data_IF_281039160779
#
_entry.id   IF_281039160779
#
_cell.length_a   1.000
_cell.length_b   1.000
_cell.length_c   1.000
_cell.angle_alpha   90.00
_cell.angle_beta   90.00
_cell.angle_gamma   90.00
#
_symmetry.space_group_name_H-M   'P 1'
#
loop_
_entity.id
_entity.type
_entity.pdbx_description
1 polymer ?
#
# COMPACT_ATOMS: atom_id res chain seq x y z
N UNK A 1 3.44 -25.11 -2.32
CA UNK A 1 2.27 -23.62 -1.97
C UNK A 1 2.45 -22.96 -1.10
N UNK A 2 2.74 -22.13 -1.43
CA UNK A 2 3.53 -20.93 -0.52
C UNK A 2 1.84 -20.35 -0.18
N UNK A 3 1.60 -20.38 1.41
CA UNK A 3 0.43 -19.73 2.01
C UNK A 3 0.22 -18.43 1.41
N UNK A 4 -0.47 -18.40 0.82
CA UNK A 4 -1.21 -16.89 0.35
C UNK A 4 -2.05 -16.24 1.41
N UNK A 5 -1.01 -15.46 2.23
CA UNK A 5 -1.54 -14.89 3.37
C UNK A 5 -1.87 -13.58 2.64
N UNK A 6 -3.20 -13.64 2.25
CA UNK A 6 -4.70 -12.81 1.73
C UNK A 6 -4.80 -11.64 2.55
N UNK A 7 -3.84 -10.06 2.58
CA UNK A 7 -4.33 -9.49 3.55
C UNK A 7 -5.64 -8.82 2.73
N UNK A 8 -6.50 -9.13 4.31
CA UNK A 8 -7.82 -9.01 4.13
C UNK A 8 -8.10 -7.43 4.42
N UNK A 9 -8.42 -6.39 3.19
CA UNK A 9 -8.77 -4.73 3.19
C UNK A 9 -9.97 -4.95 4.18
N UNK A 10 -9.86 -4.76 5.38
CA UNK A 10 -11.26 -3.92 6.74
C UNK A 10 -12.21 -3.56 5.64
N UNK A 11 -13.36 -3.13 5.98
CA UNK A 11 -14.02 -2.18 6.22
C UNK A 11 -14.27 -1.31 6.48
N UNK A 12 -13.70 -0.35 5.58
CA UNK A 12 -13.33 0.88 6.96
C UNK A 12 -14.51 1.36 7.33
N UNK A 13 -15.83 0.98 7.06
CA UNK A 13 -17.00 1.47 7.84
C UNK A 13 -18.31 -0.07 8.31
N UNK A 14 -17.60 -1.05 8.65
CA UNK A 14 -18.31 -2.12 8.67
C UNK A 14 -18.73 -1.84 9.90
N UNK A 15 -18.36 -1.26 10.85
CA UNK A 15 -19.14 -1.37 12.00
C UNK A 15 -20.66 -0.29 12.01
N UNK A 16 -20.65 0.41 11.77
CA UNK A 16 -21.63 1.17 11.44
C UNK A 16 -22.57 0.70 10.15
N UNK A 17 -22.93 -0.83 9.45
CA UNK A 17 -23.60 -1.36 8.83
C UNK A 17 -25.19 -1.61 9.63
N UNK A 18 -26.37 -1.68 9.18
CA UNK A 18 -27.54 -1.76 9.63
C UNK A 18 -27.03 -2.47 10.38
N UNK A 19 -26.93 -3.91 9.72
CA UNK A 19 -26.76 -5.37 10.61
C UNK A 19 -26.17 -6.19 11.11
N UNK A 20 -24.89 -4.80 11.44
CA UNK A 20 -23.83 -5.31 11.98
C UNK A 20 -24.46 -4.56 13.60
N UNK A 21 -24.64 -3.47 13.45
CA UNK A 21 -25.54 -2.67 14.47
C UNK A 21 -26.80 -3.37 15.17
N UNK A 22 -27.30 -3.93 14.56
CA UNK A 22 -28.39 -5.19 15.12
C UNK A 22 -27.38 -6.43 15.60
N UNK A 23 -26.87 -6.81 15.15
CA UNK A 23 -25.95 -8.00 15.61
C UNK A 23 -25.42 -7.50 17.04
N UNK A 24 -24.69 -6.10 17.50
CA UNK A 24 -24.03 -5.73 18.97
C UNK A 24 -25.33 -5.37 19.48
N UNK A 25 -26.35 -5.08 18.88
CA UNK A 25 -27.84 -4.87 19.94
C UNK A 25 -27.82 -5.93 20.41
N UNK A 26 -28.29 -7.45 19.72
CA UNK A 26 -28.63 -8.23 19.78
C UNK A 26 -28.30 -9.31 20.91
N UNK A 27 -26.53 -9.48 20.52
CA UNK A 27 -25.71 -10.37 20.90
C UNK A 27 -24.18 -9.49 21.79
N UNK A 28 -24.65 -7.91 22.08
CA UNK A 28 -23.76 -7.22 22.58
C UNK A 28 -22.61 -7.22 21.67
N UNK A 29 -21.29 -6.16 21.90
CA UNK A 29 -20.20 -5.54 21.27
C UNK A 29 -19.03 -6.41 20.99
N UNK A 30 -19.39 -7.54 21.78
CA UNK A 30 -18.40 -9.07 21.67
C UNK A 30 -18.42 -9.62 20.24
N UNK A 31 -19.82 -9.92 19.96
CA UNK A 31 -20.23 -10.40 18.49
C UNK A 31 -19.58 -9.50 17.84
N UNK A 32 -19.23 -8.53 17.53
CA UNK A 32 -18.26 -7.98 16.80
C UNK A 32 -17.30 -8.66 16.17
N UNK A 33 -16.12 -8.74 17.52
CA UNK A 33 -15.00 -9.57 17.04
C UNK A 33 -15.50 -11.06 16.49
N UNK A 34 -16.37 -12.13 16.95
CA UNK A 34 -16.85 -12.80 17.25
C UNK A 34 -17.52 -13.09 15.63
N UNK A 35 -18.28 -12.19 14.82
CA UNK A 35 -18.34 -12.18 13.52
C UNK A 35 -16.89 -11.87 12.43
N UNK A 36 -15.98 -11.25 12.87
CA UNK A 36 -14.69 -10.85 12.09
C UNK A 36 -14.10 -12.84 12.50
N UNK A 37 -13.66 -12.96 12.88
CA UNK A 37 -12.50 -14.72 13.25
C UNK A 37 -13.99 -15.16 12.75
N UNK A 38 -14.80 -15.37 12.27
CA UNK A 38 -15.92 -16.19 11.60
C UNK A 38 -15.52 -15.54 9.68
N UNK A 39 -16.14 -14.61 10.10
CA UNK A 39 -15.25 -14.22 8.24
C UNK A 39 -14.23 -14.69 7.59
N UNK A 40 -13.10 -14.64 8.85
CA UNK A 40 -11.33 -15.12 9.14
C UNK A 40 -11.52 -16.54 8.27
N UNK A 41 -12.36 -17.49 8.80
CA UNK A 41 -12.44 -18.80 8.81
C UNK A 41 -12.95 -19.06 7.73
N UNK A 42 -13.83 -18.18 7.56
CA UNK A 42 -14.72 -18.91 5.86
C UNK A 42 -13.84 -17.97 4.58
N UNK A 43 -13.03 -16.87 4.95
CA UNK A 43 -12.48 -16.24 3.57
C UNK A 43 -10.96 -17.94 3.40
N UNK A 44 -10.32 -18.37 4.66
CA UNK A 44 -9.63 -19.65 4.68
C UNK A 44 -10.46 -20.59 3.71
N UNK A 45 -11.55 -20.92 3.65
CA UNK A 45 -12.14 -22.02 2.51
C UNK A 45 -12.03 -21.37 1.08
N UNK A 46 -11.76 -22.46 0.10
CA UNK A 46 -11.94 -21.86 -1.09
C UNK A 46 -12.65 -21.58 -1.62
N UNK A 47 -14.16 -22.22 -1.22
CA UNK A 47 -15.15 -21.37 -1.70
C UNK A 47 -16.36 -20.83 -0.80
N UNK A 48 -15.40 -19.87 0.16
CA UNK A 48 -15.68 -19.24 1.29
C UNK A 48 -16.94 -19.51 1.87
N UNK A 49 -17.45 -21.10 1.81
CA UNK A 49 -18.05 -21.77 2.80
C UNK A 49 -18.00 -22.65 3.69
N UNK A 50 -18.62 -22.79 4.76
CA UNK A 50 -18.29 -23.57 6.08
C UNK A 50 -19.79 -24.76 6.20
N UNK A 51 -19.65 -25.89 6.17
CA UNK A 51 -20.84 -26.70 6.90
C UNK A 51 -21.52 -26.63 7.90
N UNK A 52 -22.98 -26.58 8.08
CA UNK A 52 -23.55 -26.66 9.04
C UNK A 52 -23.61 -28.23 9.44
N UNK A 53 -22.13 -28.26 10.04
CA UNK A 53 -22.26 -29.59 10.91
C UNK A 53 -21.69 -29.52 12.52
N UNK A 54 -22.00 -30.11 13.37
CA UNK A 54 -21.31 -30.28 14.51
C UNK A 54 -20.14 -30.60 15.30
N UNK A 55 -19.26 -30.55 13.91
CA UNK A 55 -17.42 -30.20 14.11
C UNK A 55 -17.48 -28.65 13.94
N UNK A 56 -18.21 -28.18 12.94
CA UNK A 56 -17.99 -26.79 12.29
C UNK A 56 -18.42 -26.06 13.64
N UNK A 57 -19.01 -26.29 14.38
CA UNK A 57 -19.92 -25.43 15.43
C UNK A 57 -19.22 -25.48 16.46
N UNK A 58 -18.79 -26.97 16.71
CA UNK A 58 -17.49 -26.70 17.78
C UNK A 58 -15.81 -25.89 18.02
N UNK A 59 -15.65 -26.10 16.48
CA UNK A 59 -14.77 -25.08 15.95
C UNK A 59 -14.60 -23.89 16.59
N UNK A 60 -15.83 -23.71 15.99
CA UNK A 60 -16.54 -22.07 15.97
C UNK A 60 -16.55 -21.88 16.97
N UNK A 61 -17.15 -22.32 18.22
CA UNK A 61 -17.12 -22.15 19.58
C UNK A 61 -15.54 -21.99 20.30
N UNK A 62 -14.77 -22.58 19.65
CA UNK A 62 -13.29 -22.94 20.11
C UNK A 62 -12.69 -21.24 19.35
N UNK A 63 -12.53 -21.22 18.27
CA UNK A 63 -12.27 -19.87 17.72
C UNK A 63 -12.57 -18.31 18.25
N UNK A 64 -14.18 -18.33 18.34
CA UNK A 64 -14.64 -17.68 19.48
C UNK A 64 -14.29 -17.23 20.67
N UNK A 65 -13.64 -18.08 21.34
CA UNK A 65 -13.25 -18.26 22.92
C UNK A 65 -14.63 -18.30 23.59
N UNK A 66 -15.79 -18.95 23.17
CA UNK A 66 -17.57 -18.84 23.94
C UNK A 66 -16.93 -19.14 25.41
N UNK A 67 -17.04 -18.77 26.39
CA UNK A 67 -17.05 -19.06 27.99
C UNK A 67 -18.58 -20.18 28.38
N UNK A 68 -18.19 -21.35 29.20
CA UNK A 68 -18.58 -21.89 29.81
C UNK A 68 -20.05 -20.70 30.77
N UNK A 69 -21.14 -21.05 30.54
CA UNK A 69 -22.85 -20.28 31.48
C UNK A 69 -22.29 -22.03 32.56
N UNK A 70 -22.01 -20.93 33.57
CA UNK A 70 -21.42 -21.37 35.09
C UNK A 70 -22.43 -22.83 35.95
N UNK A 71 -23.16 -22.70 35.22
CA UNK A 71 -24.04 -23.96 35.80
C UNK A 71 -23.25 -25.33 35.62
N UNK A 72 -22.34 -25.54 36.57
CA UNK A 72 -21.95 -27.35 36.79
C UNK A 72 -22.47 -28.38 35.76
N UNK A 73 -21.65 -28.44 34.31
CA UNK A 73 -21.97 -29.47 33.38
C UNK A 73 -20.60 -29.81 33.72
N UNK A 74 -20.97 -31.32 33.44
CA UNK A 74 -20.19 -32.49 33.37
C UNK A 74 -18.95 -31.63 31.70
N UNK A 75 -17.37 -32.13 31.71
CA UNK A 75 -16.74 -32.04 30.45
C UNK A 75 -17.34 -32.25 28.84
N UNK A 76 -18.39 -32.96 29.06
CA UNK A 76 -19.27 -33.59 27.76
C UNK A 76 -20.12 -32.93 27.83
N UNK A 77 -21.01 -32.54 28.51
CA UNK A 77 -22.04 -31.28 28.81
C UNK A 77 -21.75 -30.00 28.56
N UNK A 78 -20.62 -29.47 28.66
CA UNK A 78 -20.04 -28.22 28.93
C UNK A 78 -19.42 -28.05 27.36
N UNK A 79 -19.00 -29.37 26.39
CA UNK A 79 -18.82 -28.70 25.64
C UNK A 79 -19.68 -28.88 24.83
N UNK A 80 -20.92 -29.28 24.43
CA UNK A 80 -22.39 -29.24 24.04
C UNK A 80 -22.72 -27.87 24.01
N UNK A 81 -22.93 -27.84 25.23
CA UNK A 81 -23.35 -25.76 25.44
C UNK A 81 -22.75 -24.96 24.66
N UNK A 82 -21.29 -25.02 24.72
CA UNK A 82 -20.69 -23.71 23.74
C UNK A 82 -20.88 -24.30 22.56
N UNK A 83 -20.81 -25.66 21.69
CA UNK A 83 -21.34 -26.01 20.37
C UNK A 83 -22.77 -25.35 19.82
N UNK A 84 -23.74 -25.50 21.42
CA UNK A 84 -24.93 -24.24 20.88
C UNK A 84 -25.47 -23.33 20.80
N UNK A 85 -24.00 -22.66 21.59
CA UNK A 85 -24.02 -21.06 21.61
C UNK A 85 -23.45 -20.78 20.20
N UNK A 86 -22.64 -21.16 19.60
CA UNK A 86 -21.93 -21.00 18.16
C UNK A 86 -23.21 -21.18 17.27
N UNK A 87 -23.72 -22.29 17.69
CA UNK A 87 -25.15 -22.72 16.64
C UNK A 87 -26.02 -21.56 16.52
N UNK A 88 -26.71 -21.47 17.88
CA UNK A 88 -27.00 -20.22 17.85
C UNK A 88 -26.92 -18.73 17.28
N UNK A 89 -25.58 -18.68 17.65
CA UNK A 89 -24.96 -17.34 16.98
C UNK A 89 -25.14 -17.16 15.38
N UNK A 90 -24.70 -18.50 14.65
CA UNK A 90 -24.75 -18.74 13.37
C UNK A 90 -26.26 -18.26 13.17
N UNK A 91 -27.46 -18.83 13.30
CA UNK A 91 -28.71 -18.81 13.28
C UNK A 91 -29.05 -17.74 13.36
N UNK A 92 -28.72 -17.01 14.62
CA UNK A 92 -29.11 -15.45 14.45
C UNK A 92 -28.59 -14.28 13.69
N UNK A 93 -27.30 -14.92 12.85
CA UNK A 93 -26.83 -14.13 11.70
C UNK A 93 -27.35 -14.65 10.44
N UNK A 94 -27.72 -15.66 10.10
CA UNK A 94 -28.47 -16.08 9.07
C UNK A 94 -29.87 -15.68 8.91
N UNK A 95 -30.81 -15.50 10.33
CA UNK A 95 -32.30 -15.67 9.90
C UNK A 95 -32.57 -13.73 10.90
N UNK A 96 -32.19 -13.15 11.56
CA UNK A 96 -32.30 -12.07 12.31
C UNK A 96 -31.20 -10.83 11.44
N UNK A 97 -30.08 -10.70 11.63
CA UNK A 97 -29.11 -10.29 11.18
C UNK A 97 -29.12 -10.22 9.16
N UNK A 98 -29.24 -11.00 8.79
CA UNK A 98 -29.36 -11.49 7.14
C UNK A 98 -28.04 -11.34 6.88
N UNK A 99 -27.06 -11.55 7.46
CA UNK A 99 -25.44 -11.36 7.28
C UNK A 99 -24.79 -12.23 6.68
N UNK A 100 -25.47 -13.73 6.97
CA UNK A 100 -25.48 -14.82 5.78
C UNK A 100 -26.24 -15.83 5.68
N UNK A 101 -25.92 -16.62 4.39
CA UNK A 101 -27.10 -17.16 3.86
C UNK A 101 -26.68 -18.79 4.02
N UNK A 102 -27.53 -19.50 3.76
CA UNK A 102 -27.48 -21.33 4.28
C UNK A 102 -28.39 -21.83 2.90
N UNK A 103 -27.59 -22.94 2.09
CA UNK A 103 -28.69 -23.76 1.73
C UNK A 103 -29.16 -24.73 1.86
N UNK A 104 -28.90 -24.67 3.74
CA UNK A 104 -28.93 -25.94 4.45
C UNK A 104 -28.02 -26.96 4.66
N UNK A 105 -27.05 -27.30 4.41
CA UNK A 105 -25.81 -27.57 4.19
C UNK A 105 -24.51 -27.60 5.10
N UNK A 106 -24.36 -25.96 4.34
CA UNK A 106 -23.02 -24.83 3.83
C UNK A 106 -24.12 -23.37 4.55
N UNK A 107 -22.97 -22.56 4.76
CA UNK A 107 -23.60 -21.19 5.60
C UNK A 107 -22.18 -20.61 4.29
N UNK A 108 -22.85 -18.89 4.06
CA UNK A 108 -21.66 -18.62 3.76
C UNK A 108 -22.10 -16.62 4.23
N UNK A 109 -21.17 -15.99 3.66
CA UNK A 109 -21.42 -14.33 3.71
C UNK A 109 -21.58 -14.33 2.12
N UNK A 110 -22.71 -13.34 1.93
CA UNK A 110 -22.81 -12.86 0.22
C UNK A 110 -21.87 -11.93 0.35
N UNK A 111 -22.14 -11.08 1.25
CA UNK A 111 -20.96 -9.77 1.02
C UNK A 111 -19.25 -10.45 0.70
N UNK A 112 -19.22 -11.11 1.51
CA UNK A 112 -17.62 -12.01 1.66
C UNK A 112 -16.93 -12.39 -0.22
N UNK A 113 -18.16 -13.12 -0.38
CA UNK A 113 -18.09 -13.44 -1.95
C UNK A 113 -18.26 -12.43 -3.16
N UNK A 114 -18.93 -11.92 -2.91
CA UNK A 114 -19.34 -10.38 -3.82
C UNK A 114 -17.87 -9.77 -3.64
N UNK A 115 -17.53 -9.39 -2.69
CA UNK A 115 -15.50 -8.22 -2.13
C UNK A 115 -14.51 -9.23 -2.76
N UNK A 116 -14.66 -11.02 -2.35
CA UNK A 116 -13.85 -11.48 -2.77
C UNK A 116 -13.97 -11.86 -4.80
N UNK A 117 -14.89 -11.71 -5.32
CA UNK A 117 -14.98 -12.19 -6.70
C UNK A 117 -14.50 -10.70 -7.21
N UNK A 118 -14.95 -9.59 -6.89
CA UNK A 118 -14.22 -8.49 -7.27
C UNK A 118 -12.91 -8.09 -7.27
N UNK A 119 -12.53 -8.61 -6.23
CA UNK A 119 -10.88 -8.38 -6.09
C UNK A 119 -10.02 -9.43 -6.77
N UNK A 120 -10.57 -10.81 -6.94
CA UNK A 120 -9.92 -11.69 -7.75
C UNK A 120 -9.94 -11.16 -9.65
N UNK A 121 -11.12 -10.49 -9.67
CA UNK A 121 -11.24 -9.71 -11.12
C UNK A 121 -10.74 -8.54 -11.30
N UNK A 122 -10.17 -7.93 -10.05
CA UNK A 122 -9.68 -6.67 -10.69
C UNK A 122 -8.19 -7.07 -10.68
N UNK A 123 -7.93 -8.32 -9.73
CA UNK A 123 -6.41 -8.84 -10.10
C UNK A 123 -6.24 -9.47 -10.91
N UNK A 124 -6.83 -10.22 -11.83
CA UNK A 124 -6.68 -10.98 -12.86
C UNK A 124 -6.25 -9.42 -13.98
N UNK A 125 -7.57 -8.29 -13.85
CA UNK A 125 -7.53 -7.32 -14.99
C UNK A 125 -5.84 -6.54 -14.70
N UNK A 126 -5.63 -6.36 -13.39
CA UNK A 126 -4.05 -5.85 -13.03
C UNK A 126 -3.19 -6.82 -14.27
N UNK A 127 -3.47 -8.36 -13.71
CA UNK A 127 -2.52 -8.94 -14.22
C UNK A 127 -2.42 -8.77 -16.15
N UNK A 128 -3.62 -9.10 -16.48
CA UNK A 128 -3.15 -8.44 -17.82
C UNK A 128 -3.29 -7.32 -18.34
N UNK A 129 -3.20 -6.45 -17.59
CA UNK A 129 -2.45 -4.98 -18.12
C UNK A 129 -1.14 -4.91 -17.38
N UNK A 130 -0.35 -5.34 -16.69
CA UNK A 130 1.55 -6.06 -16.55
C UNK A 130 1.34 -6.97 -17.39
N UNK A 131 0.90 -7.63 -18.37
CA UNK A 131 1.43 -8.61 -18.82
C UNK A 131 1.40 -8.30 -20.41
N UNK A 132 0.61 -7.26 -21.00
CA UNK A 132 -0.11 -6.83 -22.08
C UNK A 132 1.22 -5.66 -22.03
N UNK A 133 1.48 -4.65 -20.96
CA UNK A 133 2.72 -3.77 -20.94
C UNK A 133 4.25 -4.47 -20.63
N UNK A 134 4.31 -5.19 -20.26
CA UNK A 134 5.73 -6.20 -20.66
C UNK A 134 5.80 -7.08 -21.63
N UNK A 135 4.89 -7.07 -22.84
CA UNK A 135 4.71 -7.84 -24.38
C UNK A 135 5.02 -6.53 -25.13
N UNK A 136 4.64 -5.12 -24.94
CA UNK A 136 5.00 -4.46 -25.59
C UNK A 136 6.57 -3.27 -25.08
N UNK A 137 6.67 -3.63 -23.68
CA UNK A 137 7.96 -2.73 -23.55
C UNK A 137 9.00 -3.76 -24.45
N UNK A 138 8.62 -5.50 -24.55
CA UNK A 138 9.26 -6.50 -25.10
C UNK A 138 9.91 -6.06 -26.60
N UNK A 139 8.48 -5.75 -26.81
CA UNK A 139 8.67 -5.22 -28.53
C UNK A 139 9.46 -3.88 -28.93
N UNK A 140 9.12 -3.24 -28.49
CA UNK A 140 9.68 -1.61 -28.08
C UNK A 140 11.12 -1.86 -28.05
N UNK A 141 11.76 -2.54 -26.79
CA UNK A 141 13.41 -3.13 -26.57
C UNK A 141 13.54 -4.02 -27.89
N UNK A 142 13.07 -4.60 -28.46
CA UNK A 142 13.37 -5.35 -29.86
C UNK A 142 13.66 -4.65 -30.70
N UNK A 143 12.62 -3.85 -31.08
CA UNK A 143 12.56 -2.75 -32.29
C UNK A 143 13.83 -1.70 -31.94
N UNK A 144 13.82 -0.97 -30.90
CA UNK A 144 15.32 -0.57 -30.53
C UNK A 144 16.70 -1.31 -30.40
N UNK A 145 16.97 -2.34 -30.54
CA UNK A 145 18.33 -3.49 -31.00
C UNK A 145 18.16 -3.49 -32.14
N UNK A 146 17.27 -3.53 -32.69
CA UNK A 146 16.77 -3.84 -33.82
C UNK A 146 17.93 -2.40 -34.80
N UNK A 147 17.56 -1.34 -34.75
CA UNK A 147 17.51 0.25 -35.10
C UNK A 147 19.05 0.42 -34.62
N UNK A 148 19.43 -0.17 -33.69
CA UNK A 148 20.86 0.28 -33.25
C UNK A 148 21.89 -0.51 -34.16
N UNK A 149 21.35 -1.80 -34.04
CA UNK A 149 21.90 -3.07 -34.87
C UNK A 149 22.30 -2.71 -36.22
N UNK A 150 20.85 -1.85 -37.05
CA UNK A 150 21.19 -1.41 -38.34
C UNK A 150 21.78 0.11 -38.32
N UNK A 151 22.11 0.52 -37.70
CA UNK A 151 22.89 2.03 -37.62
C UNK A 151 24.23 1.12 -37.13
N UNK A 152 24.99 0.93 -36.34
CA UNK A 152 26.18 -0.12 -36.45
C UNK A 152 26.49 -0.59 -37.54
N UNK A 153 25.86 -1.85 -38.50
CA UNK A 153 25.90 -2.06 -39.99
C UNK A 153 25.84 -0.54 -40.44
N UNK A 154 25.11 0.09 -40.93
CA UNK A 154 24.99 1.27 -41.86
C UNK A 154 26.43 1.90 -41.70
N UNK A 155 27.26 2.47 -40.36
CA UNK A 155 28.18 3.16 -40.09
C UNK A 155 29.55 1.93 -40.67
N UNK A 156 29.47 0.69 -40.52
CA UNK A 156 30.88 -0.28 -40.72
C UNK A 156 30.65 0.13 -42.03
N UNK A 157 29.47 -0.08 -42.84
CA UNK A 157 29.71 0.36 -44.34
C UNK A 157 30.04 1.60 -45.04
N UNK A 158 29.91 2.21 -44.55
CA UNK A 158 30.08 3.95 -44.61
C UNK A 158 31.92 3.98 -44.69
N UNK A 159 32.45 2.94 -43.27
CA UNK A 159 34.24 3.02 -42.65
C UNK A 159 34.45 2.41 -43.83
N UNK A 160 33.76 1.20 -44.54
CA UNK A 160 34.49 0.26 -45.50
C UNK A 160 34.55 1.33 -46.92
N UNK A 161 33.79 2.16 -47.22
CA UNK A 161 33.56 3.36 -48.37
C UNK A 161 34.84 4.21 -48.21
N UNK A 162 34.29 4.80 -46.95
CA UNK A 162 35.97 5.83 -46.62
C UNK A 162 37.58 5.29 -47.16
N UNK A 163 37.94 3.48 -47.00
CA UNK A 163 38.82 3.19 -46.67
C UNK A 163 39.31 2.76 -48.46
N UNK A 164 38.41 3.23 -49.39
CA UNK A 164 38.43 2.92 -50.96
C UNK A 164 38.04 4.26 -51.55
N UNK A 165 38.96 4.79 -51.38
CA UNK A 165 38.82 6.14 -52.56
C UNK A 165 39.54 7.58 -51.85
N UNK A 166 40.84 7.77 -51.84
CA UNK A 166 41.42 8.83 -51.86
C UNK A 166 41.69 8.83 -53.14
N UNK A 167 41.13 10.14 -53.77
CA UNK A 167 40.99 10.86 -54.85
C UNK A 167 40.54 12.35 -54.90
N UNK A 168 41.58 13.12 -55.00
CA UNK A 168 40.97 14.74 -54.76
C UNK A 168 40.09 15.00 -56.00
N UNK A 169 38.88 16.03 -55.79
CA UNK A 169 39.22 16.88 -56.49
C UNK A 169 37.68 18.15 -56.21
N UNK A 170 38.27 19.23 -55.37
CA UNK A 170 37.03 19.89 -55.23
C UNK A 170 36.71 20.44 -56.92
N UNK A 171 35.03 20.95 -56.75
CA UNK A 171 34.03 21.80 -56.95
C UNK A 171 32.89 22.31 -55.92
N UNK A 172 32.78 23.72 -56.09
CA UNK A 172 31.48 24.50 -56.06
C UNK A 172 30.54 23.73 -55.94
N UNK A 173 29.13 23.82 -55.69
CA UNK A 173 28.29 24.07 -55.92
C UNK A 173 27.01 25.03 -55.05
N UNK A 174 26.47 26.26 -54.90
CA UNK A 174 25.12 26.55 -54.40
C UNK A 174 24.08 25.89 -53.88
N UNK A 175 23.41 26.20 -52.89
CA UNK A 175 21.84 26.27 -53.09
C UNK A 175 21.15 25.18 -53.51
N UNK A 176 20.46 24.68 -52.26
CA UNK A 176 18.77 24.54 -51.77
C UNK A 176 18.43 24.57 -51.19
N UNK A 177 17.75 25.78 -51.03
CA UNK A 177 16.39 25.81 -49.78
C UNK A 177 15.16 25.20 -50.09
N UNK A 178 14.73 23.91 -49.15
CA UNK A 178 13.36 23.41 -49.30
C UNK A 178 13.32 22.84 -47.91
N UNK A 179 12.77 24.17 -46.84
CA UNK A 179 12.06 23.81 -45.61
C UNK A 179 10.88 23.09 -46.25
N UNK A 180 11.21 21.40 -45.14
CA UNK A 180 9.97 20.47 -45.11
C UNK A 180 9.71 21.34 -43.72
N UNK A 181 8.65 21.68 -43.47
CA UNK A 181 7.71 21.91 -42.01
C UNK A 181 7.19 20.09 -42.30
N UNK A 182 8.23 19.50 -41.70
CA UNK A 182 7.60 18.45 -40.84
C UNK A 182 6.73 18.90 -39.33
N UNK A 183 5.57 19.03 -39.78
CA UNK A 183 4.57 19.15 -38.63
C UNK A 183 4.50 17.75 -37.98
N UNK A 184 5.37 18.08 -37.05
CA UNK A 184 5.37 17.06 -35.79
C UNK A 184 4.40 16.97 -35.24
N UNK A 185 3.55 15.24 -35.83
CA UNK A 185 2.00 14.65 -35.35
C UNK A 185 2.17 14.72 -33.71
N UNK A 186 3.25 15.30 -32.93
CA UNK A 186 2.76 15.33 -31.59
C UNK A 186 2.05 16.92 -31.33
N UNK A 187 2.10 17.67 -31.93
CA UNK A 187 1.71 18.91 -31.75
C UNK A 187 0.06 18.89 -31.15
N UNK A 188 -0.81 18.26 -31.10
CA UNK A 188 -2.14 17.86 -30.65
C UNK A 188 -2.19 17.80 -29.22
N UNK A 189 -0.84 17.83 -28.22
CA UNK A 189 -0.71 17.68 -26.97
C UNK A 189 -0.04 18.79 -26.54
N UNK A 190 0.22 19.91 -27.22
CA UNK A 190 1.06 21.14 -26.54
C UNK A 190 -0.04 22.06 -26.08
N UNK A 191 -1.34 21.66 -25.36
CA UNK A 191 -2.16 22.64 -25.36
C UNK A 191 -2.67 22.45 -23.52
N UNK A 192 -1.71 21.55 -22.86
CA UNK A 192 -1.81 21.50 -21.37
C UNK A 192 -0.50 22.51 -20.94
N UNK A 193 -1.12 24.14 -20.67
CA UNK A 193 -0.62 25.01 -19.77
C UNK A 193 0.62 24.47 -18.93
N UNK A 194 1.68 24.45 -19.01
CA UNK A 194 2.43 24.01 -18.15
C UNK A 194 2.86 24.91 -17.18
N UNK A 195 2.08 24.87 -16.42
CA UNK A 195 1.44 25.60 -15.05
C UNK A 195 2.84 25.39 -13.99
N UNK A 196 3.36 24.78 -14.10
CA UNK A 196 4.92 24.75 -13.18
C UNK A 196 6.10 24.67 -14.09
N UNK A 197 6.31 25.07 -14.95
CA UNK A 197 7.53 25.73 -15.85
C UNK A 197 8.98 26.20 -14.87
N UNK A 198 8.51 27.34 -13.88
CA UNK A 198 9.67 27.71 -13.12
C UNK A 198 9.78 27.22 -12.05
N UNK A 199 9.16 26.25 -11.65
CA UNK A 199 9.52 25.15 -10.83
C UNK A 199 11.11 23.89 -11.25
N UNK A 200 10.29 23.24 -12.39
CA UNK A 200 11.31 22.39 -13.32
C UNK A 200 12.76 23.21 -13.69
N UNK A 201 12.23 24.53 -14.35
CA UNK A 201 13.37 25.47 -14.53
C UNK A 201 14.61 25.82 -13.08
N UNK A 202 13.85 25.92 -11.98
CA UNK A 202 14.77 26.34 -10.59
C UNK A 202 14.94 24.38 -10.28
N UNK A 203 14.71 23.39 -10.28
CA UNK A 203 15.05 22.07 -10.05
C UNK A 203 16.03 21.81 -10.76
N UNK A 204 16.06 21.71 -12.24
CA UNK A 204 17.09 21.76 -13.27
C UNK A 204 18.53 22.51 -12.72
N UNK A 205 18.31 23.82 -12.16
CA UNK A 205 19.36 24.87 -12.10
C UNK A 205 19.92 24.21 -10.88
N UNK A 206 19.38 23.78 -9.95
CA UNK A 206 20.11 23.82 -8.73
C UNK A 206 20.09 22.11 -8.05
N UNK A 207 19.42 21.12 -8.35
CA UNK A 207 19.47 20.08 -8.44
C UNK A 207 20.28 18.85 -9.18
N UNK A 208 19.77 18.68 -10.24
CA UNK A 208 19.91 18.02 -11.58
C UNK A 208 18.64 17.74 -12.54
N UNK A 209 18.91 17.21 -13.75
CA UNK A 209 18.06 17.09 -15.12
C UNK A 209 17.01 16.01 -14.64
N UNK A 210 15.81 16.96 -15.56
CA UNK A 210 14.20 16.56 -14.80
C UNK A 210 13.67 15.10 -15.98
N UNK A 211 13.75 14.16 -15.35
CA UNK A 211 12.97 13.14 -16.20
C UNK A 211 11.84 13.40 -15.82
N UNK A 212 10.62 12.75 -16.72
CA UNK A 212 8.97 12.72 -16.77
C UNK A 212 8.77 12.06 -15.73
N UNK A 213 9.28 11.07 -15.09
CA UNK A 213 9.03 10.58 -13.42
C UNK A 213 9.25 11.75 -11.93
N UNK A 214 10.72 12.40 -12.28
CA UNK A 214 10.59 13.88 -11.58
C UNK A 214 9.43 14.82 -11.53
N UNK A 215 9.43 15.08 -12.93
CA UNK A 215 8.54 16.02 -13.41
C UNK A 215 6.61 15.81 -13.05
N UNK A 216 6.47 14.37 -12.76
CA UNK A 216 4.89 13.81 -11.77
C UNK A 216 5.08 14.34 -10.45
N UNK A 217 6.24 13.72 -9.86
CA UNK A 217 6.68 13.94 -8.56
C UNK A 217 6.64 15.54 -7.92
N UNK A 218 6.96 16.50 -8.90
CA UNK A 218 7.53 17.68 -8.27
C UNK A 218 5.81 18.31 -8.91
N UNK A 219 4.77 17.52 -9.65
CA UNK A 219 3.64 18.01 -9.93
C UNK A 219 2.70 17.85 -8.75
N UNK A 220 3.00 16.45 -8.19
CA UNK A 220 1.97 16.04 -7.14
C UNK A 220 2.15 16.93 -5.92
N UNK A 221 3.86 17.23 -5.56
CA UNK A 221 4.29 17.80 -4.48
C UNK A 221 3.19 19.69 -4.70
N UNK A 222 3.22 19.93 -5.91
CA UNK A 222 2.34 21.17 -5.78
C UNK A 222 1.17 21.00 -5.80
N UNK A 223 0.36 20.19 -6.03
CA UNK A 223 -1.02 19.69 -5.86
C UNK A 223 -1.43 19.85 -4.50
N UNK A 224 -0.90 19.41 -3.97
CA UNK A 224 -0.64 18.75 -2.49
C UNK A 224 -0.19 20.04 -1.22
N UNK A 225 0.85 20.80 -1.64
CA UNK A 225 1.50 21.36 -0.84
C UNK A 225 1.56 23.17 -1.29
N UNK A 226 1.16 22.96 -2.72
CA UNK A 226 1.51 24.69 -3.11
C UNK A 226 2.72 24.66 -3.43
N UNK A 227 2.85 25.51 -5.27
CA UNK A 227 3.50 26.22 -5.58
C UNK A 227 5.13 26.80 -4.96
N UNK A 228 4.32 27.93 -4.27
CA UNK A 228 5.54 28.54 -3.19
C UNK A 228 6.24 27.77 -2.00
N UNK A 229 5.72 26.48 -1.67
CA UNK A 229 6.04 25.82 -0.30
C UNK A 229 7.44 25.21 -1.47
N UNK A 230 7.04 24.40 -2.11
CA UNK A 230 7.74 23.30 -3.27
C UNK A 230 9.02 24.11 -3.47
N UNK A 231 8.86 25.70 -3.86
CA UNK A 231 10.00 26.67 -4.20
C UNK A 231 11.20 26.81 -3.46
N UNK A 232 10.58 26.83 -2.02
CA UNK A 232 11.38 27.17 -0.79
C UNK A 232 12.25 25.75 -0.19
N UNK A 233 11.43 24.35 -0.53
CA UNK A 233 11.71 23.70 -0.45
C UNK A 233 13.07 22.86 -1.18
N UNK A 234 12.92 23.39 -2.61
CA UNK A 234 14.22 23.15 -3.86
C UNK A 234 15.28 23.99 -3.14
N UNK A 235 15.13 24.88 -2.50
CA UNK A 235 16.02 25.74 -2.50
C UNK A 235 16.77 25.90 -1.31
N UNK A 236 15.95 25.16 -0.05
CA UNK A 236 16.53 25.08 1.38
C UNK A 236 16.87 23.29 0.63
N UNK A 237 16.88 22.62 -0.10
CA UNK A 237 17.66 21.23 -0.46
C UNK A 237 18.99 21.71 -1.09
N UNK A 238 18.83 22.54 -2.27
CA UNK A 238 20.35 23.05 -2.46
C UNK A 238 21.57 23.56 -1.62
N UNK A 239 20.63 24.17 -0.81
CA UNK A 239 21.70 25.06 0.67
C UNK A 239 22.59 24.06 1.26
N UNK A 240 21.52 22.83 1.32
CA UNK A 240 21.95 21.46 2.50
C UNK A 240 22.57 20.75 1.59
N UNK A 241 22.79 20.86 0.05
CA UNK A 241 23.70 20.02 -1.04
C UNK A 241 22.87 18.73 -1.10
N UNK A 242 21.47 18.62 -0.73
CA UNK A 242 20.59 17.51 -1.27
C UNK A 242 20.25 17.69 -2.86
N UNK A 243 20.79 16.73 -3.81
CA UNK A 243 20.41 16.21 -4.98
C UNK A 243 19.50 15.40 -5.77
N UNK A 244 18.44 15.45 -4.84
CA UNK A 244 17.75 14.68 -4.88
C UNK A 244 16.20 14.69 -4.62
N UNK A 245 14.89 14.27 -5.57
CA UNK A 245 13.92 14.31 -5.63
C UNK A 245 12.92 14.07 -3.80
N UNK A 246 13.76 13.22 -3.91
CA UNK A 246 13.46 12.52 -2.57
C UNK A 246 13.66 13.23 -1.06
N UNK A 247 14.78 14.32 -1.27
CA UNK A 247 15.47 15.03 -0.12
C UNK A 247 13.91 16.50 -0.59
N UNK A 248 14.12 16.75 -1.42
CA UNK A 248 12.95 17.58 -1.84
C UNK A 248 11.59 17.17 -1.08
N UNK A 249 11.24 16.00 -1.21
CA UNK A 249 9.58 15.67 -0.65
C UNK A 249 9.74 16.02 0.90
N UNK A 250 11.07 15.34 1.08
CA UNK A 250 11.27 15.28 2.87
C UNK A 250 11.48 16.68 3.80
N UNK A 251 12.18 17.63 2.37
CA UNK A 251 11.62 18.86 3.40
C UNK A 251 10.61 19.65 2.85
N UNK A 252 9.91 19.96 2.19
CA UNK A 252 8.33 19.95 1.77
C UNK A 252 7.76 19.62 3.18
N UNK A 253 7.28 18.35 3.25
CA UNK A 253 6.97 17.81 4.35
C UNK A 253 7.13 18.02 5.66
N UNK A 254 8.58 18.27 5.81
CA UNK A 254 9.34 18.53 7.18
C UNK A 254 9.02 20.32 7.91
N UNK A 255 8.94 21.26 6.80
CA UNK A 255 8.11 22.15 6.60
C UNK A 255 6.90 22.59 6.86
N UNK A 256 6.05 21.96 6.17
CA UNK A 256 4.90 22.00 6.52
C UNK A 256 4.34 21.48 8.29
N UNK A 257 5.09 20.30 8.87
CA UNK A 257 5.32 19.76 10.14
C UNK A 257 5.32 21.19 10.86
N UNK A 258 6.55 21.84 10.78
CA UNK A 258 7.27 22.93 11.28
C UNK A 258 5.82 24.00 11.79
N UNK A 259 5.55 23.85 10.44
CA UNK A 259 4.52 25.46 10.49
C UNK A 259 3.12 25.12 11.09
N UNK A 260 2.42 23.98 10.96
CA UNK A 260 1.27 23.36 11.84
C UNK A 260 2.15 23.20 13.17
N UNK A 261 2.73 22.77 13.58
CA UNK A 261 3.25 23.19 14.97
C UNK A 261 3.43 24.33 15.65
N UNK A 262 3.50 25.33 14.46
CA UNK A 262 3.51 27.09 15.23
C UNK A 262 1.81 27.04 15.44
N UNK A 263 1.00 26.98 14.44
CA UNK A 263 -0.24 27.44 14.43
C UNK A 263 -1.15 26.52 15.65
N UNK A 264 -0.80 25.88 15.82
CA UNK A 264 -1.39 24.50 16.88
C UNK A 264 -0.77 24.74 18.37
N UNK A 265 0.57 25.73 18.52
CA UNK A 265 0.74 25.71 19.93
C UNK A 265 1.80 24.80 20.19
N UNK A 266 3.20 25.00 20.37
CA UNK A 266 4.21 24.17 20.93
C UNK A 266 4.04 22.93 21.06
N UNK A 267 3.93 21.93 20.61
CA UNK A 267 3.83 20.31 21.28
C UNK A 267 5.05 19.97 22.02
N UNK A 268 5.07 20.64 23.50
CA UNK A 268 6.13 20.05 24.30
C UNK A 268 6.79 18.86 23.85
N UNK A 269 7.90 19.05 23.35
CA UNK A 269 9.07 17.66 23.37
C UNK A 269 8.59 16.79 24.34
N UNK A 270 8.02 15.81 24.60
CA UNK A 270 8.58 14.66 25.43
C UNK A 270 10.15 14.54 25.35
N UNK A 271 10.57 14.83 26.01
CA UNK A 271 12.11 14.36 25.46
C UNK A 271 12.08 13.22 26.39
N UNK A 272 12.50 12.17 25.36
CA UNK A 272 13.21 10.75 25.39
C UNK A 272 14.12 10.37 26.38
N UNK A 273 13.92 10.71 27.69
CA UNK A 273 14.97 10.47 28.59
C UNK A 273 15.92 9.29 28.98
N UNK A 274 16.27 8.66 28.05
CA UNK A 274 17.34 7.38 27.59
C UNK A 274 18.77 7.87 28.36
N UNK A 275 18.73 8.47 29.28
CA UNK A 275 19.75 7.93 30.34
C UNK A 275 19.84 8.12 31.37
N UNK A 276 18.66 7.57 32.49
CA UNK A 276 19.31 8.12 33.88
C UNK A 276 20.10 6.55 34.31
N UNK A 277 20.97 6.53 34.23
CA UNK A 277 22.24 5.93 34.52
C UNK A 277 21.82 4.91 36.02
N UNK A 278 21.15 4.10 36.07
CA UNK A 278 20.99 3.29 37.12
C UNK A 278 21.73 3.51 38.73
N UNK A 279 21.48 4.15 39.42
CA UNK A 279 22.36 4.13 40.75
C UNK A 279 21.55 2.42 41.10
N UNK A 280 23.04 1.91 41.44
CA UNK A 280 22.83 0.67 41.91
C UNK A 280 22.97 1.04 43.67
N UNK A 281 21.24 1.13 44.18
CA UNK A 281 21.00 0.96 45.44
C UNK A 281 21.82 -0.34 45.84
N UNK A 282 22.61 -0.46 46.59
CA UNK A 282 23.40 -1.81 47.16
C UNK A 282 22.12 -2.39 48.68
N UNK A 283 21.15 -3.26 47.66
CA UNK A 283 20.34 -3.88 48.80
C UNK A 283 21.07 -4.31 49.64
N UNK A 284 21.08 -3.90 51.22
CA UNK A 284 21.55 -4.89 52.49
C UNK A 284 20.57 -6.00 53.21
N UNK A 285 21.72 -7.02 52.43
CA UNK A 285 19.89 -8.19 52.69
C UNK A 285 20.04 -8.85 53.79
N UNK A 286 21.39 -8.14 54.69
CA UNK A 286 21.15 -8.74 55.76
C UNK A 286 20.14 -7.73 57.14
N UNK A 287 20.02 -6.65 56.80
CA UNK A 287 18.69 -5.81 57.50
C UNK A 287 17.22 -6.74 56.57
N UNK A 288 16.88 -6.92 55.37
CA UNK A 288 16.44 -7.47 55.00
C UNK A 288 15.61 -9.25 55.90
N UNK A 289 16.51 -9.83 55.89
CA UNK A 289 16.46 -10.83 56.73
C UNK A 289 16.29 -10.65 58.00
N UNK A 290 17.16 -9.99 58.73
CA UNK A 290 16.43 -9.43 60.18
C UNK A 290 15.35 -9.39 60.39
N UNK A 291 14.38 -8.27 59.20
CA UNK A 291 13.18 -7.68 59.02
C UNK A 291 12.25 -8.96 59.32
N UNK A 292 12.56 -9.99 58.22
CA UNK A 292 11.65 -10.86 58.14
C UNK A 292 11.75 -12.26 59.05
N UNK A 293 12.57 -12.07 59.62
CA UNK A 293 13.20 -13.44 60.52
C UNK A 293 13.44 -13.45 61.91
N UNK A 294 13.74 -12.02 62.08
CA UNK A 294 13.98 -11.30 63.91
C UNK A 294 12.63 -10.58 64.18
N UNK A 295 11.80 -11.33 64.85
CA UNK A 295 10.80 -11.30 65.79
C UNK A 295 10.62 -12.57 66.37
N UNK A 296 11.58 -12.97 67.52
CA UNK A 296 10.89 -13.88 68.67
C UNK A 296 9.55 -13.36 68.98
#
# INVERSE_FOLDING_TARGET
MGRDVYYFSHDVNASNDPKIIVMKELCGVIAYAWWWILIEQLAVQEDYKLPMDKITFAGLAIAFGMKQNEANASSNEAKASKSKQAEAFINLLINECELLETDGEYFWSPSLIRRNLLRKNKQIEISRKRSEAGRLGGLKSAEQRSKTKQMLEANEANEANQAKGKERKGNNIERDTRAREDENPLSMFDDDEVKNKPIYDLYMKSIGDVSPVIKDRLDDLVESYGKERVIVAINTTADNGGNSIKYVETVTAGNLKKEVQKDFGASKHNGNARNVSRKKEEVDWQAEYERVHGKG
#
